data_IF_535785183713
#
_entry.id   IF_535785183713
#
_cell.length_a   1.000
_cell.length_b   1.000
_cell.length_c   1.000
_cell.angle_alpha   90.00
_cell.angle_beta   90.00
_cell.angle_gamma   90.00
#
_symmetry.space_group_name_H-M   'P 1'
#
loop_
_entity.id
_entity.type
_entity.pdbx_description
1 polymer ?
#
# COMPACT_ATOMS: atom_id res chain seq x y z
N UNK A 1 -1.94 1.02 20.85
CA UNK A 1 -1.87 1.99 19.36
C UNK A 1 -1.13 3.20 19.21
N UNK A 2 -0.23 3.41 18.02
CA UNK A 2 0.28 4.75 18.06
C UNK A 2 -0.52 5.75 18.61
N UNK A 3 -2.12 5.64 18.12
CA UNK A 3 -2.58 7.11 18.70
C UNK A 3 -3.03 7.09 20.23
N UNK A 4 -2.98 5.98 20.73
CA UNK A 4 -3.09 6.32 22.15
C UNK A 4 -1.70 6.50 22.79
N UNK A 5 -0.76 6.27 22.54
CA UNK A 5 0.37 6.93 22.54
C UNK A 5 0.62 8.42 22.41
N UNK A 6 0.56 8.54 21.50
CA UNK A 6 0.05 10.42 21.12
C UNK A 6 -1.10 10.78 21.72
N UNK A 7 -2.06 10.61 22.05
CA UNK A 7 -3.13 11.06 23.01
C UNK A 7 -2.69 11.08 24.78
N UNK A 8 -1.91 10.30 25.01
CA UNK A 8 -1.72 10.22 26.65
C UNK A 8 -0.31 11.82 26.47
N UNK A 9 0.42 11.56 25.29
CA UNK A 9 1.97 12.39 24.98
C UNK A 9 0.56 14.05 24.82
N UNK A 10 -0.13 14.22 24.12
CA UNK A 10 -0.44 15.47 23.67
C UNK A 10 -1.70 16.08 24.66
N UNK A 11 -2.46 15.07 25.44
CA UNK A 11 -3.77 15.04 26.14
C UNK A 11 -5.10 15.40 25.31
N UNK A 12 -4.92 14.60 23.84
CA UNK A 12 -5.74 14.73 23.02
C UNK A 12 -6.70 13.07 23.03
N UNK A 13 -7.85 13.14 22.63
CA UNK A 13 -8.81 11.74 22.04
C UNK A 13 -8.93 11.13 20.95
N UNK A 14 -7.67 11.20 19.81
CA UNK A 14 -7.91 11.15 18.80
C UNK A 14 -8.22 9.27 18.35
N UNK A 15 -7.46 8.99 19.11
CA UNK A 15 -7.72 7.38 19.52
C UNK A 15 -8.92 7.19 19.50
N UNK A 16 -9.84 7.51 20.23
CA UNK A 16 -11.39 7.68 20.16
C UNK A 16 -12.01 8.37 19.07
N UNK A 17 -11.69 9.28 18.13
CA UNK A 17 -12.33 9.91 17.34
C UNK A 17 -11.43 9.67 15.91
N UNK A 18 -11.36 8.53 15.78
CA UNK A 18 -10.74 8.50 14.17
C UNK A 18 -10.41 9.32 13.08
N UNK A 19 -9.66 10.25 12.86
CA UNK A 19 -10.10 10.87 11.72
C UNK A 19 -10.77 10.22 10.40
N UNK A 20 -12.03 10.09 9.22
CA UNK A 20 -12.10 9.82 8.62
C UNK A 20 -11.72 10.56 7.35
N UNK A 21 -11.69 11.77 7.89
CA UNK A 21 -11.24 12.82 6.65
C UNK A 21 -9.78 12.62 6.49
N UNK A 22 -9.05 12.36 5.25
CA UNK A 22 -7.55 12.31 4.49
C UNK A 22 -6.76 13.56 5.39
N UNK A 23 -7.97 14.56 5.04
CA UNK A 23 -6.03 15.59 5.18
C UNK A 23 -6.13 15.93 6.96
N UNK A 24 -7.04 15.67 7.61
CA UNK A 24 -7.07 15.30 8.90
C UNK A 24 -5.90 14.31 9.39
N UNK A 25 -5.93 13.34 8.81
CA UNK A 25 -4.94 11.84 9.29
C UNK A 25 -3.65 12.40 9.05
N UNK A 26 -3.56 13.02 7.45
CA UNK A 26 -2.39 13.36 6.99
C UNK A 26 -1.83 14.53 7.57
N UNK A 27 -2.40 15.34 9.10
CA UNK A 27 -1.95 16.40 9.73
C UNK A 27 -1.37 15.73 10.76
N UNK A 28 -2.66 14.97 11.31
CA UNK A 28 -1.89 13.97 12.69
C UNK A 28 -0.89 13.39 12.70
N UNK A 29 -0.70 12.79 11.49
CA UNK A 29 0.44 11.76 11.12
C UNK A 29 1.56 12.65 11.21
N UNK A 30 1.65 13.75 10.30
CA UNK A 30 2.69 15.04 10.56
C UNK A 30 3.10 15.69 11.47
N UNK A 31 1.94 15.52 12.54
CA UNK A 31 1.88 16.08 13.98
C UNK A 31 3.28 15.01 15.25
N UNK A 32 2.47 14.13 14.90
CA UNK A 32 2.40 12.76 15.81
C UNK A 32 4.70 12.72 15.26
N UNK A 33 5.17 12.83 13.90
CA UNK A 33 6.58 12.10 13.05
C UNK A 33 6.80 13.42 13.70
N UNK A 34 6.59 14.38 13.97
CA UNK A 34 7.51 15.61 14.20
C UNK A 34 7.96 15.57 15.32
N UNK A 35 6.76 16.01 16.35
CA UNK A 35 6.68 15.60 18.07
C UNK A 35 8.09 14.25 18.21
N UNK A 36 7.93 13.25 17.67
CA UNK A 36 8.85 12.14 18.01
C UNK A 36 10.43 12.53 17.53
N UNK A 37 10.46 12.60 16.20
CA UNK A 37 11.50 13.72 16.01
C UNK A 37 12.28 14.69 16.85
N UNK A 38 11.60 14.74 17.10
CA UNK A 38 12.02 16.67 18.32
C UNK A 38 12.56 16.13 19.53
N UNK A 39 11.46 14.71 20.05
CA UNK A 39 12.04 14.58 21.16
C UNK A 39 12.89 12.93 21.44
N UNK A 40 12.92 12.64 20.32
CA UNK A 40 13.96 11.09 20.41
C UNK A 40 15.03 11.54 18.62
N UNK A 41 15.97 11.46 19.28
CA UNK A 41 16.82 11.46 17.85
C UNK A 41 17.16 10.29 17.28
N UNK A 42 17.06 9.29 17.65
CA UNK A 42 17.15 8.18 16.78
C UNK A 42 15.87 7.69 16.44
N UNK A 43 14.74 8.20 16.72
CA UNK A 43 13.29 7.50 15.92
C UNK A 43 13.70 7.94 14.46
N UNK A 44 12.82 7.04 13.95
CA UNK A 44 12.96 6.06 12.63
C UNK A 44 11.49 6.47 12.13
N UNK A 45 10.83 6.12 11.06
CA UNK A 45 9.24 6.42 10.75
C UNK A 45 9.53 5.20 9.34
N UNK A 46 8.12 4.75 8.88
CA UNK A 46 8.08 4.51 7.75
C UNK A 46 6.59 4.49 7.57
N UNK A 47 5.90 5.55 6.86
CA UNK A 47 4.61 5.51 6.67
C UNK A 47 3.80 5.27 5.91
N UNK A 48 3.07 4.07 5.58
CA UNK A 48 2.32 3.55 4.78
C UNK A 48 1.16 3.91 4.67
N UNK A 49 0.90 4.27 3.40
CA UNK A 49 -0.70 4.72 2.60
C UNK A 49 -1.15 3.79 2.24
N UNK A 50 -1.99 2.69 1.98
CA UNK A 50 -2.47 2.34 1.26
C UNK A 50 -3.74 2.62 0.41
N UNK A 51 -3.82 2.48 -0.33
CA UNK A 51 -4.44 2.92 -1.35
C UNK A 51 -4.61 4.56 -2.12
N UNK A 52 -3.24 4.86 -2.27
CA UNK A 52 -2.57 6.27 -2.69
C UNK A 52 -3.21 6.81 -3.35
N UNK A 53 -4.00 6.27 -4.33
CA UNK A 53 -4.20 6.89 -5.48
C UNK A 53 -6.16 7.16 -5.07
N UNK A 54 -6.22 6.74 -3.65
CA UNK A 54 -7.61 7.66 -3.19
C UNK A 54 -7.41 8.71 -2.21
N UNK A 55 -6.42 8.90 -2.18
CA UNK A 55 -5.32 10.16 -1.21
C UNK A 55 -4.69 11.49 -2.22
N UNK A 56 -4.39 11.23 -3.61
CA UNK A 56 -3.86 11.82 -4.63
C UNK A 56 -3.82 11.50 -5.52
N UNK A 57 -5.05 11.22 -6.43
CA UNK A 57 -5.47 10.81 -7.42
C UNK A 57 -4.55 11.33 -8.81
N UNK A 58 -5.02 10.98 -9.48
CA UNK A 58 -4.05 10.96 -11.07
C UNK A 58 -5.42 11.99 -11.43
N UNK A 59 -4.88 13.11 -12.33
CA UNK A 59 -5.73 14.15 -12.72
C UNK A 59 -4.95 15.46 -12.72
N UNK A 60 -5.70 16.53 -13.45
CA UNK A 60 -5.12 17.56 -13.42
C UNK A 60 -6.03 18.79 -12.54
N UNK A 61 -5.24 19.69 -12.02
CA UNK A 61 -5.27 20.13 -10.96
C UNK A 61 -6.61 21.12 -10.80
N UNK A 62 -7.58 21.49 -12.12
CA UNK A 62 -8.68 21.64 -12.01
C UNK A 62 -10.00 20.65 -12.12
N UNK A 63 -9.57 19.22 -12.21
CA UNK A 63 -10.40 18.03 -12.30
C UNK A 63 -10.48 17.34 -10.73
N UNK A 64 -9.56 17.91 -9.54
CA UNK A 64 -9.15 17.42 -8.14
C UNK A 64 -9.80 18.25 -7.43
N UNK A 65 -10.88 18.00 -6.00
CA UNK A 65 -10.98 18.23 -5.24
C UNK A 65 -10.15 19.37 -4.79
N UNK A 66 -11.17 20.19 -3.16
CA UNK A 66 -9.90 20.65 -2.64
C UNK A 66 -9.28 19.85 -1.77
N UNK A 67 -10.04 18.90 -1.26
CA UNK A 67 -9.41 17.78 -0.19
C UNK A 67 -8.20 17.28 -0.94
N UNK A 68 -8.47 16.62 -2.02
CA UNK A 68 -7.29 16.05 -3.11
C UNK A 68 -6.02 16.84 -3.29
N UNK A 69 -6.15 18.25 -3.71
CA UNK A 69 -5.13 19.14 -3.99
C UNK A 69 -4.87 19.04 -2.52
N UNK A 70 -5.09 19.31 -1.50
CA UNK A 70 -4.49 19.80 0.07
C UNK A 70 -3.51 18.35 -0.07
N UNK A 71 -4.19 17.06 0.09
CA UNK A 71 -3.64 15.92 0.44
C UNK A 71 -2.24 16.07 -0.72
N UNK A 72 -2.35 15.89 -1.73
CA UNK A 72 -0.89 15.94 -2.83
C UNK A 72 0.20 17.08 -2.33
N UNK A 73 -0.58 18.48 -2.07
CA UNK A 73 0.51 19.28 -1.59
C UNK A 73 1.13 18.74 -0.10
N UNK A 74 0.81 18.55 0.88
CA UNK A 74 1.36 17.71 1.86
C UNK A 74 2.38 17.14 1.56
N UNK A 75 1.90 15.94 1.09
CA UNK A 75 2.71 14.65 0.65
C UNK A 75 3.73 15.24 -0.18
N UNK A 76 3.94 16.14 -1.21
CA UNK A 76 4.88 16.80 -1.32
C UNK A 76 5.71 17.82 -0.70
N UNK A 77 4.91 18.35 0.21
CA UNK A 77 5.69 19.33 0.75
C UNK A 77 6.33 17.91 1.94
N UNK A 78 5.89 16.97 2.78
CA UNK A 78 6.65 15.97 3.08
C UNK A 78 8.18 15.43 2.44
N UNK A 79 7.85 15.28 1.17
CA UNK A 79 9.35 14.84 0.76
C UNK A 79 10.17 15.70 0.18
N UNK A 80 9.57 16.98 0.49
CA UNK A 80 11.03 18.26 0.80
C UNK A 80 11.25 18.72 1.87
N UNK A 81 10.85 18.13 3.13
CA UNK A 81 10.84 18.52 4.27
C UNK A 81 12.49 18.44 4.84
N UNK A 82 13.11 19.54 5.17
CA UNK A 82 14.76 19.42 5.68
C UNK A 82 14.61 18.09 6.74
N UNK A 83 13.54 18.81 7.51
CA UNK A 83 13.48 17.75 9.01
C UNK A 83 13.03 16.17 8.62
N UNK A 84 12.47 15.65 7.90
CA UNK A 84 12.02 14.33 7.19
C UNK A 84 13.63 13.51 6.49
N UNK A 85 13.52 14.80 5.43
CA UNK A 85 15.46 14.17 4.90
C UNK A 85 16.47 14.11 5.79
N UNK A 86 16.37 14.68 6.95
CA UNK A 86 17.69 14.41 7.38
C UNK A 86 17.72 13.62 8.56
N UNK A 87 16.53 13.00 8.48
CA UNK A 87 15.56 11.88 9.77
C UNK A 87 15.89 10.03 8.06
N UNK A 88 15.22 9.22 9.22
CA UNK A 88 15.45 8.08 8.53
C UNK A 88 13.78 7.96 8.69
N UNK A 89 12.89 8.97 7.66
CA UNK A 89 11.43 9.22 7.34
C UNK A 89 10.99 8.18 6.16
N UNK A 90 10.56 7.75 5.86
CA UNK A 90 10.04 7.40 4.73
C UNK A 90 8.54 7.20 4.49
N UNK A 91 7.82 7.56 3.49
CA UNK A 91 6.72 7.60 3.41
C UNK A 91 6.50 6.96 2.01
N UNK A 92 5.42 5.66 1.71
CA UNK A 92 5.25 4.94 1.46
C UNK A 92 3.77 4.80 0.41
N UNK A 93 3.04 5.14 -0.81
CA UNK A 93 2.50 5.33 -1.10
C UNK A 93 2.02 3.49 -1.83
N UNK A 94 1.14 2.92 -1.40
CA UNK A 94 0.63 1.68 -2.32
C UNK A 94 -0.48 2.17 -3.54
N UNK A 95 -0.07 2.12 -4.87
CA UNK A 95 -1.55 2.08 -5.76
C UNK A 95 -1.32 0.69 -6.70
N UNK A 96 -2.48 0.77 -7.25
CA UNK A 96 -2.41 -0.24 -8.25
C UNK A 96 -1.90 0.05 -9.49
N UNK A 97 -1.17 1.57 -10.01
CA UNK A 97 -0.26 1.37 -10.73
C UNK A 97 0.18 3.08 -10.57
N UNK A 98 1.40 3.41 -11.05
CA UNK A 98 1.70 4.66 -11.13
C UNK A 98 0.99 5.73 -11.99
N UNK A 99 0.23 5.23 -13.03
CA UNK A 99 -0.97 6.02 -13.42
C UNK A 99 -2.06 6.19 -13.26
N UNK A 100 -2.35 5.75 -11.68
CA UNK A 100 -3.23 5.96 -11.39
C UNK A 100 -3.11 7.66 -9.87
N UNK A 101 -1.59 7.36 -9.69
CA UNK A 101 -1.57 8.70 -8.77
C UNK A 101 -1.01 9.97 -9.42
N UNK A 102 -1.06 11.07 -9.22
CA UNK A 102 -0.82 12.23 -9.33
C UNK A 102 0.58 12.24 -9.63
N UNK A 103 0.73 12.72 -10.90
CA UNK A 103 1.78 12.99 -12.06
C UNK A 103 3.10 13.74 -11.21
N UNK A 104 2.49 14.76 -10.31
CA UNK A 104 3.70 15.66 -9.50
C UNK A 104 4.10 15.22 -8.57
N UNK A 105 3.46 14.13 -8.47
CA UNK A 105 4.16 13.42 -7.11
C UNK A 105 5.15 11.95 -7.47
N UNK A 106 4.48 11.47 -8.73
CA UNK A 106 5.46 10.54 -9.34
C UNK A 106 6.90 10.87 -9.97
N UNK A 107 6.86 12.22 -10.48
CA UNK A 107 7.90 12.52 -11.66
C UNK A 107 8.75 13.73 -10.10
N UNK A 108 8.36 13.52 -9.04
CA UNK A 108 9.07 14.07 -8.10
C UNK A 108 10.99 13.42 -8.21
N UNK A 109 11.73 14.04 -8.21
CA UNK A 109 13.17 14.03 -7.99
C UNK A 109 13.36 13.02 -6.81
N UNK A 110 12.50 13.07 -5.83
CA UNK A 110 13.02 11.91 -4.36
C UNK A 110 11.73 10.96 -4.17
N UNK A 111 11.09 10.56 -5.65
CA UNK A 111 9.73 9.74 -4.92
C UNK A 111 10.92 8.56 -5.65
N UNK A 112 10.38 7.20 -5.88
CA UNK A 112 11.26 5.94 -6.46
C UNK A 112 10.23 5.42 -6.31
N UNK A 113 10.06 5.11 -8.03
CA UNK A 113 8.76 3.38 -7.55
C UNK A 113 9.70 2.06 -7.60
N UNK A 114 8.67 1.50 -6.96
CA UNK A 114 8.85 0.09 -7.24
C UNK A 114 7.38 -0.62 -7.43
N UNK A 115 8.10 -1.60 -8.75
CA UNK A 115 7.06 -2.17 -9.12
C UNK A 115 7.32 -3.39 -8.69
N UNK A 116 5.97 -4.11 -8.01
CA UNK A 116 5.82 -5.13 -8.10
C UNK A 116 4.58 -5.66 -8.80
N UNK A 117 5.97 -7.05 -9.87
CA UNK A 117 5.40 -7.78 -10.88
C UNK A 117 4.03 -9.14 -10.34
N UNK A 118 3.34 -8.91 -11.03
CA UNK A 118 2.48 -10.33 -11.34
C UNK A 118 3.74 -11.42 -10.89
N UNK A 119 3.33 -12.71 -10.14
CA UNK A 119 4.22 -13.74 -9.94
C UNK A 119 4.84 -14.45 -11.37
N UNK A 120 5.76 -15.04 -11.31
CA UNK A 120 6.23 -15.28 -12.35
C UNK A 120 5.84 -16.78 -12.51
N UNK A 121 6.45 -17.34 -13.94
CA UNK A 121 5.58 -18.92 -13.92
C UNK A 121 5.95 -19.88 -12.44
N UNK A 122 7.29 -20.41 -11.94
CA UNK A 122 7.99 -20.82 -11.25
C UNK A 122 7.54 -20.41 -9.75
N UNK A 123 6.93 -18.80 -9.66
CA UNK A 123 6.39 -18.69 -8.54
C UNK A 123 5.13 -19.23 -8.15
N UNK A 124 4.18 -19.21 -9.54
CA UNK A 124 2.70 -20.02 -9.08
C UNK A 124 2.85 -21.52 -9.29
N UNK A 125 3.89 -21.85 -9.31
CA UNK A 125 3.99 -23.36 -9.70
C UNK A 125 4.13 -23.54 -8.51
N UNK A 126 5.56 -22.99 -7.26
CA UNK A 126 5.72 -23.07 -6.17
C UNK A 126 4.53 -23.41 -5.33
N UNK A 127 4.08 -22.33 -5.97
CA UNK A 127 2.88 -22.09 -4.93
C UNK A 127 1.33 -22.99 -5.00
N UNK A 128 1.06 -22.89 -6.31
CA UNK A 128 0.19 -24.07 -6.51
C UNK A 128 0.21 -25.67 -5.98
N UNK A 129 2.05 -26.32 -5.89
CA UNK A 129 3.02 -27.20 -5.33
C UNK A 129 2.85 -27.28 -3.84
N UNK A 130 2.93 -25.73 -3.37
CA UNK A 130 3.63 -25.73 -1.66
C UNK A 130 1.82 -25.89 -1.05
N UNK A 131 0.87 -25.43 -1.41
CA UNK A 131 -0.15 -25.17 -0.66
C UNK A 131 -0.41 -26.68 -0.66
N UNK A 132 0.00 -27.55 -0.85
CA UNK A 132 -0.54 -29.20 -0.58
C UNK A 132 -1.84 -29.16 -1.78
N UNK A 133 -1.82 -29.02 -2.57
CA UNK A 133 -3.32 -28.85 -3.76
C UNK A 133 -3.21 -30.43 -3.53
N UNK A 134 -4.39 -31.12 -2.76
CA UNK A 134 -4.80 -32.27 -2.86
C UNK A 134 -4.21 -33.49 -5.02
N UNK A 135 -3.73 -34.37 -4.85
CA UNK A 135 -3.82 -34.44 -6.47
C UNK A 135 -5.12 -34.65 -7.01
N UNK A 136 -6.29 -35.04 -6.66
CA UNK A 136 -7.77 -34.84 -7.07
C UNK A 136 -7.47 -32.86 -7.57
N UNK A 137 -7.38 -31.90 -6.64
CA UNK A 137 -7.34 -31.07 -7.58
C UNK A 137 -6.81 -29.95 -8.68
N UNK A 138 -6.15 -31.59 -9.17
CA UNK A 138 -4.96 -31.42 -10.43
C UNK A 138 -5.40 -32.36 -11.61
N UNK A 139 -6.36 -33.37 -11.37
CA UNK A 139 -6.72 -34.44 -11.55
C UNK A 139 -6.39 -34.18 -13.22
N UNK A 140 -7.23 -33.82 -13.61
CA UNK A 140 -6.91 -33.26 -14.90
C UNK A 140 -5.81 -32.44 -15.72
N UNK A 141 -5.05 -31.79 -14.56
CA UNK A 141 -4.17 -30.72 -15.12
C UNK A 141 -3.18 -30.56 -14.35
N UNK A 142 -1.96 -30.72 -14.34
CA UNK A 142 -0.75 -31.19 -13.54
C UNK A 142 -0.37 -29.56 -13.33
N UNK A 143 0.33 -29.51 -12.12
CA UNK A 143 0.32 -28.10 -11.72
C UNK A 143 1.64 -27.07 -12.68
N UNK A 144 2.03 -27.43 -12.92
CA UNK A 144 2.84 -27.18 -14.72
C UNK A 144 2.43 -26.22 -15.29
N UNK A 145 1.07 -27.03 -15.78
CA UNK A 145 0.57 -26.78 -17.28
C UNK A 145 -0.35 -25.66 -16.42
N UNK A 146 -0.83 -25.75 -15.31
CA UNK A 146 -1.69 -24.64 -14.02
C UNK A 146 -1.09 -23.84 -13.96
N UNK A 147 0.12 -23.59 -13.40
CA UNK A 147 0.88 -22.43 -13.45
C UNK A 147 1.18 -21.32 -14.69
N UNK A 148 1.01 -22.38 -15.75
CA UNK A 148 1.04 -21.63 -17.05
C UNK A 148 -0.20 -20.88 -17.83
N UNK A 149 -1.12 -21.93 -17.44
CA UNK A 149 -2.61 -21.07 -17.51
C UNK A 149 -2.85 -20.45 -17.19
N UNK A 150 -1.94 -19.81 -15.58
CA UNK A 150 -2.96 -18.79 -14.64
C UNK A 150 -2.11 -17.10 -15.03
N UNK A 151 -1.33 -17.56 -16.02
CA UNK A 151 -0.11 -16.81 -16.01
C UNK A 151 -1.14 -14.98 -16.00
N UNK A 152 -0.27 -14.57 -15.37
CA UNK A 152 -0.63 -12.29 -14.74
C UNK A 152 -1.65 -12.68 -14.07
N UNK A 153 -2.22 -14.02 -13.48
CA UNK A 153 -3.07 -13.82 -12.18
C UNK A 153 -1.89 -13.65 -10.70
N UNK A 154 -2.52 -12.74 -9.94
CA UNK A 154 -1.84 -12.51 -8.71
C UNK A 154 -2.17 -13.52 -7.93
N UNK A 155 -1.36 -13.93 -6.66
CA UNK A 155 -1.61 -14.73 -5.84
C UNK A 155 -3.17 -14.65 -4.90
N UNK A 156 -3.71 -13.37 -4.79
CA UNK A 156 -5.38 -13.94 -4.51
C UNK A 156 -6.44 -13.95 -5.72
N UNK A 157 -6.06 -14.19 -6.65
CA UNK A 157 -6.60 -14.35 -7.35
C UNK A 157 -6.41 -16.00 -8.52
N UNK A 158 -5.24 -16.43 -8.21
CA UNK A 158 -4.87 -18.32 -8.14
C UNK A 158 -5.90 -18.28 -6.63
N UNK A 159 -5.52 -17.91 -5.47
CA UNK A 159 -6.45 -18.79 -4.43
C UNK A 159 -8.02 -18.84 -4.36
N UNK A 160 -8.38 -17.36 -5.17
CA UNK A 160 -9.99 -17.77 -5.13
C UNK A 160 -10.04 -18.75 -6.61
N UNK A 161 -9.30 -19.04 -7.67
CA UNK A 161 -9.66 -20.15 -8.67
C UNK A 161 -9.42 -21.20 -7.65
N UNK A 162 -8.32 -21.68 -6.92
CA UNK A 162 -8.48 -22.77 -5.98
C UNK A 162 -9.45 -23.13 -5.61
N UNK A 163 -10.08 -22.33 -4.95
CA UNK A 163 -11.42 -22.62 -3.75
C UNK A 163 -12.11 -22.33 -4.81
N UNK A 164 -12.63 -22.07 -5.23
CA UNK A 164 -13.67 -22.25 -6.45
C UNK A 164 -14.10 -24.00 -6.98
N UNK A 165 -12.18 -24.28 -7.60
CA UNK A 165 -12.47 -25.55 -8.24
C UNK A 165 -12.70 -26.89 -6.51
N UNK A 166 -11.92 -26.11 -5.87
CA UNK A 166 -12.00 -27.28 -4.64
C UNK A 166 -13.69 -27.23 -4.13
N UNK A 167 -14.81 -26.05 -3.85
CA UNK A 167 -15.88 -25.94 -3.43
C UNK A 167 -16.91 -26.74 -4.58
N UNK A 168 -16.34 -26.49 -6.00
CA UNK A 168 -17.02 -27.30 -7.05
C UNK A 168 -17.17 -28.63 -7.04
N UNK A 169 -16.16 -29.33 -6.53
CA UNK A 169 -15.89 -30.39 -7.23
C UNK A 169 -15.14 -30.70 -8.19
N UNK A 170 -14.78 -29.46 -9.02
CA UNK A 170 -14.63 -29.92 -10.29
C UNK A 170 -12.98 -30.20 -10.08
N UNK A 171 -12.33 -30.87 -10.74
CA UNK A 171 -11.28 -30.99 -11.01
C UNK A 171 -10.06 -29.82 -12.27
N UNK A 172 -9.60 -28.61 -11.99
CA UNK A 172 -9.12 -27.79 -12.84
C UNK A 172 -8.39 -28.98 -14.17
#
# INVERSE_FOLDING_TARGET
>A
TLLKAYDKQNGTTLAQSQPRDPDRALQLIESYVRSQLTENRRFSACVIVDYGETIAPAGEPGQLSVEDRGSIVTLRRWASDPLFLQREVTFCLIAEGTASLNATLVADARTVEIAVPAPSEEERYAYLTGRGGTPDTFARIDARRAAVLTGGLTRLNLESVLAEAEAGGAAL
#
